data_IF_292166608078
#
_entry.id   IF_292166608078
#
_cell.length_a   1.000
_cell.length_b   1.000
_cell.length_c   1.000
_cell.angle_alpha   90.00
_cell.angle_beta   90.00
_cell.angle_gamma   90.00
#
_symmetry.space_group_name_H-M   'P 1'
#
loop_
_entity.id
_entity.type
_entity.pdbx_description
1 polymer ?
#
# COMPACT_ATOMS: atom_id res chain seq x y z
N UNK A 1 -45.17 1.28 -53.64
CA UNK A 1 -44.63 0.05 -54.08
C UNK A 1 -42.16 0.32 -53.62
N UNK A 2 -41.87 -0.06 -53.21
CA UNK A 2 -40.79 -0.88 -52.99
C UNK A 2 -40.04 0.31 -53.77
N UNK A 3 -39.36 1.13 -53.18
CA UNK A 3 -37.92 1.29 -53.96
C UNK A 3 -36.46 1.30 -52.17
N UNK A 4 -36.12 0.39 -51.72
CA UNK A 4 -34.48 0.17 -52.18
C UNK A 4 -33.52 0.35 -51.12
N UNK A 5 -32.90 -0.67 -50.17
CA UNK A 5 -32.18 -0.48 -49.17
C UNK A 5 -30.90 -0.62 -49.19
N UNK A 6 -30.38 0.85 -48.78
CA UNK A 6 -28.91 1.16 -49.03
C UNK A 6 -28.42 0.87 -47.66
N UNK A 7 -27.50 -0.84 -47.34
CA UNK A 7 -26.60 -0.24 -46.22
C UNK A 7 -26.01 0.24 -46.63
N UNK A 8 -25.77 1.43 -45.19
CA UNK A 8 -24.65 2.14 -45.40
C UNK A 8 -23.38 1.34 -44.04
N UNK A 9 -22.20 1.03 -45.11
CA UNK A 9 -21.19 -0.15 -44.21
C UNK A 9 -20.54 1.17 -43.55
N UNK A 10 -21.11 0.99 -42.31
CA UNK A 10 -20.22 1.89 -40.69
C UNK A 10 -19.49 0.71 -40.63
N UNK A 11 -17.48 1.32 -40.90
CA UNK A 11 -16.52 0.23 -40.43
C UNK A 11 -16.53 0.73 -38.46
N UNK A 12 -16.76 0.11 -38.23
CA UNK A 12 -16.51 0.26 -36.79
C UNK A 12 -14.91 -0.27 -36.09
N UNK A 13 -14.16 0.96 -36.52
CA UNK A 13 -12.59 1.08 -35.64
C UNK A 13 -12.71 0.64 -34.54
N UNK A 14 -12.77 -0.64 -34.34
CA UNK A 14 -12.50 -1.09 -32.52
C UNK A 14 -11.39 -0.55 -31.82
N UNK A 15 -11.28 0.38 -31.61
CA UNK A 15 -10.23 0.72 -30.65
C UNK A 15 -10.13 0.32 -29.52
N UNK A 16 -8.74 -0.28 -28.97
CA UNK A 16 -8.86 -0.85 -27.91
C UNK A 16 -8.19 0.04 -26.67
N UNK A 17 -9.18 0.41 -26.09
CA UNK A 17 -9.21 1.24 -24.70
C UNK A 17 -7.93 0.72 -23.58
N UNK A 18 -7.13 0.58 -23.37
CA UNK A 18 -6.15 -0.39 -22.99
C UNK A 18 -6.55 0.37 -21.58
N UNK A 19 -7.33 0.18 -20.29
CA UNK A 19 -7.54 0.63 -18.96
C UNK A 19 -6.09 0.14 -18.26
N UNK A 20 -5.79 1.02 -18.31
CA UNK A 20 -4.22 0.66 -17.38
C UNK A 20 -4.63 0.67 -16.00
N UNK A 21 -4.91 -0.45 -15.33
CA UNK A 21 -5.19 -0.26 -13.79
C UNK A 21 -4.05 0.32 -12.74
N UNK A 22 -4.13 1.73 -12.44
CA UNK A 22 -3.31 1.76 -11.55
C UNK A 22 -3.48 1.32 -10.26
N UNK A 23 -2.47 0.15 -10.24
CA UNK A 23 -2.44 -0.34 -8.66
C UNK A 23 -2.45 0.69 -7.74
N UNK A 24 -3.24 0.88 -6.75
CA UNK A 24 -3.33 1.53 -5.76
C UNK A 24 -1.79 2.05 -4.49
N UNK A 25 -1.54 3.05 -4.73
CA UNK A 25 -0.55 3.28 -4.20
C UNK A 25 -0.32 2.73 -2.42
N UNK A 26 -0.01 1.30 -2.32
CA UNK A 26 -0.24 0.62 -1.25
C UNK A 26 0.35 -1.06 -1.50
N UNK A 27 -0.01 -1.40 -2.76
CA UNK A 27 0.02 -3.03 -2.86
C UNK A 27 1.15 -3.88 -3.44
N UNK A 28 2.77 -2.85 -3.48
CA UNK A 28 3.41 -3.86 -3.99
C UNK A 28 4.32 -4.23 -3.34
N UNK A 29 3.81 -5.06 -2.76
CA UNK A 29 5.17 -6.13 -1.95
C UNK A 29 6.18 -6.76 -2.40
N UNK A 30 7.46 -6.50 -1.92
CA UNK A 30 8.86 -6.79 -2.54
C UNK A 30 8.87 -8.27 -3.10
N UNK A 31 9.41 -8.58 -4.02
CA UNK A 31 9.34 -9.79 -4.62
C UNK A 31 10.02 -10.87 -3.33
N UNK A 32 11.28 -10.50 -2.63
CA UNK A 32 11.72 -10.95 -1.03
C UNK A 32 10.52 -11.82 -0.68
N UNK A 33 9.41 -10.83 -0.16
CA UNK A 33 8.56 -10.76 0.42
C UNK A 33 7.56 -12.37 -0.07
N UNK A 34 6.85 -11.91 -1.07
CA UNK A 34 6.49 -12.79 -2.44
C UNK A 34 7.17 -14.50 -2.17
N UNK A 35 8.78 -14.17 -2.30
CA UNK A 35 9.28 -15.40 -2.43
C UNK A 35 9.31 -16.43 -1.03
N UNK A 36 9.65 -15.58 -0.09
CA UNK A 36 9.06 -16.27 1.53
C UNK A 36 7.89 -16.60 1.76
N UNK A 37 6.83 -15.92 1.51
CA UNK A 37 5.35 -16.29 1.34
C UNK A 37 4.83 -17.89 0.72
N UNK A 38 5.56 -17.44 -0.30
CA UNK A 38 5.55 -19.23 -1.59
C UNK A 38 6.08 -20.35 -0.89
N UNK A 39 7.15 -20.20 0.14
CA UNK A 39 7.65 -21.08 0.85
C UNK A 39 7.10 -21.15 2.81
N UNK A 40 6.29 -20.85 2.76
CA UNK A 40 5.89 -20.59 4.10
C UNK A 40 4.72 -21.79 4.19
N UNK A 41 4.67 -22.49 5.29
CA UNK A 41 4.41 -23.70 5.45
C UNK A 41 3.60 -24.16 6.57
N UNK A 42 3.55 -23.36 7.61
CA UNK A 42 3.02 -22.37 8.95
C UNK A 42 3.27 -21.17 8.85
N UNK A 43 2.07 -21.15 9.99
CA UNK A 43 1.53 -19.67 10.67
C UNK A 43 3.02 -18.60 11.18
N UNK A 44 4.04 -19.57 11.23
CA UNK A 44 5.61 -19.44 12.12
C UNK A 44 5.92 -18.79 11.40
N UNK A 45 6.48 -19.25 10.37
CA UNK A 45 6.85 -18.91 8.74
C UNK A 45 6.16 -17.70 7.81
N UNK A 46 5.38 -17.53 8.09
CA UNK A 46 4.39 -16.27 7.48
C UNK A 46 4.38 -14.98 8.47
N UNK A 47 4.51 -15.49 9.62
CA UNK A 47 4.78 -14.38 10.36
C UNK A 47 6.58 -13.56 10.16
N UNK A 48 6.83 -14.63 9.86
CA UNK A 48 8.66 -14.25 9.98
C UNK A 48 8.48 -13.72 8.39
N UNK A 49 8.00 -14.05 7.61
CA UNK A 49 8.06 -13.17 5.82
C UNK A 49 7.64 -11.70 6.55
N UNK A 50 6.42 -11.71 7.14
CA UNK A 50 5.72 -10.39 7.34
C UNK A 50 6.73 -9.23 7.84
N UNK A 51 7.68 -10.03 8.98
CA UNK A 51 8.76 -9.44 10.40
C UNK A 51 9.64 -8.87 9.23
N UNK A 52 9.86 -9.94 8.51
CA UNK A 52 11.48 -9.17 7.34
C UNK A 52 10.56 -7.84 6.64
N UNK A 53 9.22 -8.39 5.96
CA UNK A 53 9.22 -7.35 4.89
C UNK A 53 8.47 -5.82 5.93
N UNK A 54 7.83 -5.60 7.17
CA UNK A 54 7.85 -4.83 8.06
C UNK A 54 9.31 -4.32 8.35
N UNK A 55 10.46 -4.61 8.66
CA UNK A 55 11.13 -3.72 8.93
C UNK A 55 11.84 -3.41 7.87
N UNK A 56 11.68 -3.61 6.58
CA UNK A 56 12.02 -2.79 5.51
C UNK A 56 11.00 -1.73 4.71
N UNK A 57 9.64 -1.71 5.23
CA UNK A 57 8.60 -0.64 4.75
C UNK A 57 9.02 0.40 5.60
N UNK A 58 9.45 -0.06 7.30
CA UNK A 58 9.51 0.73 8.21
C UNK A 58 11.05 1.55 8.07
N UNK A 59 11.97 0.76 7.71
CA UNK A 59 12.99 1.63 7.37
C UNK A 59 12.75 2.90 5.73
N UNK A 60 12.14 2.15 4.65
CA UNK A 60 11.34 3.06 3.96
C UNK A 60 10.85 4.14 4.12
N UNK A 61 9.77 4.21 4.85
CA UNK A 61 9.06 4.86 5.49
C UNK A 61 10.17 6.01 6.57
N UNK A 62 10.79 5.81 7.55
CA UNK A 62 11.94 6.52 7.90
C UNK A 62 12.74 7.61 7.04
N UNK A 63 13.04 6.36 5.75
CA UNK A 63 13.99 7.30 4.99
C UNK A 63 12.73 8.29 4.59
N UNK A 64 12.02 7.90 3.66
CA UNK A 64 10.99 8.86 3.44
C UNK A 64 10.58 10.22 4.20
N UNK A 65 10.27 10.09 5.43
CA UNK A 65 9.79 11.09 6.58
C UNK A 65 11.18 12.26 6.86
N UNK A 66 12.62 11.56 7.00
CA UNK A 66 13.45 12.65 7.01
C UNK A 66 13.40 13.02 6.08
N UNK A 67 13.61 12.46 4.77
CA UNK A 67 13.35 13.40 3.84
C UNK A 67 12.55 14.78 3.32
N UNK A 68 11.20 14.22 3.56
CA UNK A 68 10.28 15.37 3.62
C UNK A 68 10.54 16.24 5.15
N UNK A 69 10.81 15.91 6.05
CA UNK A 69 11.25 16.65 7.10
C UNK A 69 12.44 17.70 6.82
N UNK A 70 13.43 17.14 6.17
CA UNK A 70 14.74 18.22 5.74
C UNK A 70 14.19 19.24 4.72
N UNK A 71 12.86 19.09 4.11
CA UNK A 71 12.46 20.40 3.54
C UNK A 71 11.53 21.51 4.15
N UNK A 72 11.34 21.13 5.31
CA UNK A 72 10.27 21.83 6.04
C UNK A 72 10.98 23.29 7.12
N UNK A 73 10.17 23.87 7.98
CA UNK A 73 10.70 24.68 8.47
C UNK A 73 9.68 25.36 9.16
N UNK A 74 9.78 25.55 10.43
CA UNK A 74 9.02 26.11 11.42
C UNK A 74 7.53 25.57 11.95
N UNK A 75 6.87 25.99 10.92
CA UNK A 75 5.03 25.42 11.65
C UNK A 75 4.64 24.39 10.76
N UNK A 76 5.16 24.27 9.77
CA UNK A 76 5.30 23.17 8.56
C UNK A 76 6.12 21.82 8.92
N UNK A 77 7.14 21.81 9.84
CA UNK A 77 8.01 20.75 10.36
C UNK A 77 7.28 20.32 11.46
N UNK A 78 6.71 21.25 12.44
CA UNK A 78 6.00 20.58 13.52
C UNK A 78 4.80 19.84 13.03
N UNK A 79 3.80 20.77 12.26
CA UNK A 79 2.49 19.70 11.40
C UNK A 79 3.12 18.61 11.27
N UNK A 80 4.34 18.27 10.57
CA UNK A 80 4.61 17.28 9.78
C UNK A 80 4.87 15.84 11.19
N UNK A 81 5.33 16.24 11.73
CA UNK A 81 5.92 15.76 13.14
C UNK A 81 4.54 15.50 14.26
N UNK A 82 3.76 15.76 14.29
CA UNK A 82 2.24 15.32 15.00
C UNK A 82 1.40 14.76 13.84
N UNK A 83 1.71 14.83 12.66
CA UNK A 83 0.61 13.93 11.72
C UNK A 83 1.03 12.71 11.63
N UNK A 84 2.75 12.63 12.01
CA UNK A 84 3.21 11.33 11.97
C UNK A 84 2.99 10.45 13.27
N UNK A 85 3.10 11.24 14.36
CA UNK A 85 2.89 10.64 15.91
C UNK A 85 1.47 10.46 16.35
N UNK A 86 0.57 10.86 15.62
CA UNK A 86 -1.13 10.57 15.33
C UNK A 86 -1.14 9.07 14.85
N UNK A 87 -0.87 9.25 13.16
CA UNK A 87 -0.54 8.36 12.64
C UNK A 87 -0.10 7.14 13.26
N UNK A 88 0.72 6.97 13.98
CA UNK A 88 1.73 6.13 14.76
C UNK A 88 0.85 5.24 15.70
N UNK A 89 0.23 6.16 16.62
CA UNK A 89 -0.92 6.00 17.25
C UNK A 89 -2.21 5.16 17.00
N UNK A 90 -2.96 5.57 15.84
CA UNK A 90 -3.54 5.07 15.09
C UNK A 90 -3.02 3.75 14.67
N UNK A 91 -2.22 3.94 14.31
CA UNK A 91 -1.67 2.60 13.35
C UNK A 91 -1.40 1.58 14.34
N UNK A 92 -1.03 1.67 15.74
CA UNK A 92 -0.77 0.40 16.86
C UNK A 92 -1.85 0.31 17.38
N UNK A 93 -2.78 1.41 17.15
CA UNK A 93 -4.13 0.98 17.73
C UNK A 93 -5.58 -0.19 16.99
N UNK A 94 -5.12 0.36 15.46
CA UNK A 94 -5.81 -0.11 14.13
C UNK A 94 -5.37 -1.52 13.81
N UNK A 95 -4.10 -2.04 13.84
CA UNK A 95 -3.41 -2.92 13.89
C UNK A 95 -3.19 -4.12 15.01
N UNK A 96 -3.45 -3.49 15.89
CA UNK A 96 -3.64 -4.17 17.43
C UNK A 96 -5.38 -4.78 17.66
N UNK A 97 -5.95 -4.01 17.10
CA UNK A 97 -7.42 -4.40 17.21
C UNK A 97 -7.66 -5.73 16.23
N UNK A 98 -6.81 -5.93 15.23
CA UNK A 98 -6.42 -7.34 14.01
C UNK A 98 -6.41 -8.61 14.76
N UNK A 99 -5.74 -8.17 16.02
CA UNK A 99 -4.92 -9.03 16.96
C UNK A 99 -6.35 -9.78 18.05
N UNK A 100 -7.47 -10.35 17.21
CA UNK A 100 -8.66 -10.50 18.56
C UNK A 100 -8.43 -11.99 18.97
N UNK A 101 -8.07 -11.14 20.16
CA UNK A 101 -7.93 -13.13 21.42
C UNK A 101 -8.71 -14.27 21.13
N UNK A 102 -9.86 -14.11 20.49
CA UNK A 102 -10.75 -14.99 19.74
C UNK A 102 -10.38 -15.81 18.92
N UNK A 103 -9.60 -14.84 17.96
CA UNK A 103 -9.25 -15.52 16.73
C UNK A 103 -8.13 -16.32 16.26
N UNK A 104 -7.35 -16.82 17.05
CA UNK A 104 -6.51 -17.33 17.17
C UNK A 104 -5.03 -17.10 16.59
N UNK A 105 -4.57 -17.90 15.90
CA UNK A 105 -3.27 -17.75 15.23
C UNK A 105 -3.73 -17.13 13.41
N UNK A 106 -4.59 -17.06 12.88
CA UNK A 106 -5.29 -16.00 12.23
C UNK A 106 -5.43 -14.57 12.45
N UNK A 107 -6.06 -14.25 13.33
CA UNK A 107 -5.73 -13.13 13.74
C UNK A 107 -4.53 -12.53 14.34
N UNK A 108 -3.49 -12.78 14.63
CA UNK A 108 -2.03 -12.62 14.58
C UNK A 108 -1.45 -12.22 13.32
N UNK A 109 -1.81 -13.23 12.50
CA UNK A 109 -1.33 -12.96 10.71
C UNK A 109 -2.21 -11.69 10.41
N UNK A 110 -3.24 -11.63 10.53
CA UNK A 110 -4.26 -10.10 10.04
C UNK A 110 -3.37 -9.11 11.05
N UNK A 111 -2.90 -8.59 12.17
CA UNK A 111 -2.44 -8.08 12.75
C UNK A 111 -0.92 -7.65 12.15
N UNK A 112 -0.35 -8.40 11.97
CA UNK A 112 1.14 -8.42 11.54
C UNK A 112 0.97 -7.75 9.75
N UNK A 113 -0.17 -8.28 9.28
CA UNK A 113 -0.53 -8.08 7.39
C UNK A 113 -1.04 -6.40 8.00
N UNK A 114 -1.66 -6.00 8.86
CA UNK A 114 -2.20 -4.59 8.82
C UNK A 114 -0.87 -3.74 8.84
N UNK A 115 0.17 -4.42 9.87
CA UNK A 115 1.21 -3.23 10.42
C UNK A 115 2.50 -3.22 9.40
N UNK A 116 2.14 -4.69 8.25
CA UNK A 116 3.33 -4.26 6.96
C UNK A 116 2.76 -3.28 5.80
N UNK A 117 1.32 -3.55 5.20
CA UNK A 117 0.51 -2.81 4.77
C UNK A 117 0.47 -0.69 4.78
N UNK A 118 0.27 -0.61 6.24
CA UNK A 118 0.49 0.17 6.64
C UNK A 118 1.78 1.14 6.70
N UNK A 119 2.81 0.39 6.88
CA UNK A 119 4.20 0.96 6.67
C UNK A 119 4.49 1.56 5.48
N UNK A 120 3.97 0.41 3.90
CA UNK A 120 4.31 0.30 3.03
C UNK A 120 3.51 1.55 2.34
N UNK A 121 1.79 1.87 2.72
CA UNK A 121 1.27 3.09 2.49
C UNK A 121 1.80 3.99 3.08
N UNK A 122 2.04 4.57 3.94
CA UNK A 122 2.82 5.99 4.65
C UNK A 122 3.50 5.85 4.24
N UNK A 123 4.94 4.97 3.64
CA UNK A 123 6.48 5.48 3.38
C UNK A 123 5.47 6.05 1.90
N UNK A 124 4.68 5.30 0.60
CA UNK A 124 4.79 6.35 -0.57
C UNK A 124 3.60 7.20 -0.20
N UNK A 125 2.71 7.76 0.90
CA UNK A 125 2.59 8.82 0.54
C UNK A 125 3.63 9.95 0.94
N UNK A 126 4.65 9.78 1.88
CA UNK A 126 5.51 10.52 2.40
C UNK A 126 6.72 11.07 1.46
N UNK A 127 6.64 9.64 0.45
CA UNK A 127 7.84 9.97 -0.81
C UNK A 127 7.14 10.73 -1.84
N UNK A 128 5.93 10.71 -2.21
CA UNK A 128 4.32 11.40 -2.87
C UNK A 128 4.38 12.85 -2.73
N UNK A 129 4.44 13.44 -1.11
CA UNK A 129 4.70 14.89 -0.70
C UNK A 129 6.27 15.27 -0.77
N UNK A 130 7.19 14.12 -0.41
CA UNK A 130 8.43 14.82 -1.03
C UNK A 130 8.75 14.91 -2.64
N UNK A 131 7.98 14.41 -3.51
CA UNK A 131 8.13 14.83 -4.68
C UNK A 131 7.78 15.94 -5.21
N UNK A 132 6.43 16.39 -4.64
CA UNK A 132 5.21 17.12 -5.11
C UNK A 132 5.95 19.13 -4.27
N UNK A 133 6.83 18.88 -3.18
CA UNK A 133 7.54 19.91 -2.48
C UNK A 133 8.72 20.21 -3.05
#
# INVERSE_FOLDING_TARGET
MTVLRTMMLLALAAGAVSTATAAAPGTVRGKQYERCMGKAVSNVDMQECMSAQYALEDKRLNVAYRALMARQQGAREKELQEVQRLWLKYTEANCGFHDDPDGGTAARLAAHECAVSARAARAAELEELARVR
#
